data_IF_262006323258
#
_entry.id   IF_262006323258
#
_cell.length_a   1.000
_cell.length_b   1.000
_cell.length_c   1.000
_cell.angle_alpha   90.00
_cell.angle_beta   90.00
_cell.angle_gamma   90.00
#
_symmetry.space_group_name_H-M   'P 1'
#
loop_
_entity.id
_entity.type
_entity.pdbx_description
1 polymer ?
#
# COMPACT_ATOMS: atom_id res chain seq x y z
N UNK A 1 -11.98 17.09 -10.95
CA UNK A 1 -12.69 18.55 -11.05
C UNK A 1 -14.13 18.63 -11.77
N UNK A 2 -14.80 19.37 -11.51
CA UNK A 2 -16.25 20.03 -12.00
C UNK A 2 -16.22 20.63 -12.78
N UNK A 3 -17.08 20.43 -14.04
CA UNK A 3 -17.34 21.39 -15.49
C UNK A 3 -18.63 21.08 -14.84
N UNK A 4 -19.62 22.37 -15.20
CA UNK A 4 -20.81 22.32 -15.98
C UNK A 4 -21.23 23.23 -17.14
N UNK A 5 -22.14 22.13 -18.45
CA UNK A 5 -21.82 22.57 -19.32
C UNK A 5 -23.87 22.64 -19.59
N UNK A 6 -24.04 24.02 -19.55
CA UNK A 6 -25.20 24.55 -19.19
C UNK A 6 -26.00 24.47 -20.63
N UNK A 7 -25.30 24.11 -22.00
CA UNK A 7 -26.43 23.83 -22.95
C UNK A 7 -26.61 22.80 -22.82
N UNK A 8 -26.16 21.50 -22.83
CA UNK A 8 -26.31 20.50 -23.18
C UNK A 8 -26.76 19.57 -21.40
N UNK A 9 -27.27 20.83 -20.17
CA UNK A 9 -27.69 20.29 -19.06
C UNK A 9 -27.20 19.17 -17.94
N UNK A 10 -25.59 19.25 -18.16
CA UNK A 10 -24.50 18.21 -17.95
C UNK A 10 -23.89 18.58 -16.81
N UNK A 11 -23.71 17.93 -15.68
CA UNK A 11 -22.09 18.19 -14.49
C UNK A 11 -21.39 16.70 -15.50
N UNK A 12 -20.07 17.37 -15.82
CA UNK A 12 -19.13 16.48 -15.62
C UNK A 12 -18.17 15.96 -14.23
N UNK A 13 -17.98 14.88 -13.24
CA UNK A 13 -16.80 15.24 -12.87
C UNK A 13 -16.02 14.16 -13.65
N UNK A 14 -14.54 14.45 -12.98
CA UNK A 14 -13.43 14.00 -12.92
C UNK A 14 -12.90 13.83 -12.06
N UNK A 15 -12.34 12.67 -12.14
CA UNK A 15 -12.09 12.04 -10.51
C UNK A 15 -10.46 11.08 -11.15
N UNK A 16 -9.08 11.45 -10.32
CA UNK A 16 -7.52 11.09 -10.80
C UNK A 16 -7.43 10.09 -9.85
N UNK A 17 -7.80 9.11 -10.24
CA UNK A 17 -7.03 7.80 -9.35
C UNK A 17 -5.56 7.86 -8.64
N UNK A 18 -5.13 8.57 -10.20
CA UNK A 18 -3.40 8.30 -9.98
C UNK A 18 -3.04 9.85 -8.74
N UNK A 19 -3.85 10.25 -8.86
CA UNK A 19 -4.08 11.56 -7.79
C UNK A 19 -4.50 11.04 -6.79
N UNK A 20 -5.55 10.57 -5.62
CA UNK A 20 -5.56 9.70 -4.75
C UNK A 20 -4.50 9.59 -4.27
N UNK A 21 -4.03 8.24 -5.32
CA UNK A 21 -2.53 7.40 -5.12
C UNK A 21 -1.32 8.46 -4.13
N UNK A 22 -1.60 8.92 -5.13
CA UNK A 22 -0.48 10.42 -4.90
C UNK A 22 -0.30 10.89 -3.09
N UNK A 23 -1.64 11.15 -3.17
CA UNK A 23 -2.06 11.52 -1.83
C UNK A 23 -2.03 10.69 -0.41
N UNK A 24 -2.99 9.04 -0.80
CA UNK A 24 -2.57 8.09 0.21
C UNK A 24 -1.24 7.75 0.72
N UNK A 25 0.23 7.66 -0.75
CA UNK A 25 1.28 7.46 -0.02
C UNK A 25 1.75 8.47 0.38
N UNK A 26 1.60 9.73 0.11
CA UNK A 26 1.99 11.19 0.89
C UNK A 26 1.29 10.87 2.03
N UNK A 27 0.25 10.72 3.01
CA UNK A 27 -0.24 10.92 3.69
C UNK A 27 -0.04 9.48 4.89
N UNK A 28 0.36 8.43 3.92
CA UNK A 28 1.25 7.64 4.71
C UNK A 28 3.04 7.67 5.47
N UNK A 29 3.33 8.97 4.03
CA UNK A 29 4.63 9.44 5.20
C UNK A 29 4.25 10.45 5.87
N UNK A 30 3.08 11.46 5.76
CA UNK A 30 2.89 12.37 7.21
C UNK A 30 2.62 11.09 8.25
N UNK A 31 1.76 10.30 8.27
CA UNK A 31 1.97 9.46 9.46
C UNK A 31 3.06 8.92 10.12
N UNK A 32 4.13 8.69 9.33
CA UNK A 32 5.49 8.03 9.61
C UNK A 32 6.47 8.98 10.13
N UNK A 33 6.45 10.03 9.56
CA UNK A 33 7.21 11.47 10.04
C UNK A 33 6.07 11.78 12.00
N UNK A 34 5.12 11.91 11.86
CA UNK A 34 5.13 12.00 13.31
C UNK A 34 4.68 10.74 13.97
N UNK A 35 4.62 9.55 13.98
CA UNK A 35 5.12 8.64 14.38
C UNK A 35 6.32 8.63 15.05
N UNK A 36 7.54 8.92 13.92
CA UNK A 36 8.93 8.84 14.23
C UNK A 36 9.12 9.96 15.09
N UNK A 37 8.68 11.26 15.25
CA UNK A 37 8.49 12.45 16.18
C UNK A 37 8.17 12.17 17.71
N UNK A 38 7.11 11.41 17.66
CA UNK A 38 6.35 11.03 19.06
C UNK A 38 7.11 9.84 19.32
N UNK A 39 8.02 8.60 18.40
CA UNK A 39 8.36 7.76 19.50
C UNK A 39 9.89 8.12 19.66
N UNK A 40 10.55 8.86 18.63
CA UNK A 40 11.90 9.37 19.28
C UNK A 40 11.86 10.42 20.29
N UNK A 41 11.10 11.45 20.74
CA UNK A 41 11.18 12.33 21.65
C UNK A 41 9.87 12.38 22.58
N UNK A 42 9.17 11.39 22.24
CA UNK A 42 7.97 11.54 23.63
C UNK A 42 7.78 10.09 24.51
N UNK A 43 8.34 9.12 23.84
CA UNK A 43 8.17 8.11 24.62
C UNK A 43 9.24 7.52 24.81
N UNK A 44 8.86 6.30 26.08
CA UNK A 44 10.17 5.72 26.75
C UNK A 44 10.42 4.35 25.93
N UNK A 45 10.41 4.03 24.72
CA UNK A 45 11.14 3.22 24.09
C UNK A 45 12.35 2.61 24.08
N UNK A 46 12.48 1.47 24.42
CA UNK A 46 14.03 1.40 24.39
C UNK A 46 14.34 0.55 22.87
N UNK A 47 15.04 0.99 21.81
CA UNK A 47 15.21 0.25 20.97
C UNK A 47 16.01 -0.81 20.60
N UNK A 48 16.80 -1.02 21.92
CA UNK A 48 17.55 -2.45 22.20
C UNK A 48 16.72 -3.65 22.75
N UNK A 49 15.72 -2.92 23.77
CA UNK A 49 15.08 -4.45 24.52
C UNK A 49 13.27 -4.22 24.00
N UNK A 50 13.14 -4.79 23.09
CA UNK A 50 11.57 -4.49 22.93
C UNK A 50 10.95 -5.79 22.31
N UNK A 51 9.55 -5.86 22.21
CA UNK A 51 9.24 -7.01 21.60
C UNK A 51 9.71 -7.43 20.05
N UNK A 52 9.76 -6.59 18.99
CA UNK A 52 10.25 -6.47 18.09
C UNK A 52 11.52 -7.21 17.94
N UNK A 53 12.78 -6.47 18.88
CA UNK A 53 13.75 -6.74 18.78
C UNK A 53 14.39 -8.30 18.79
N UNK A 54 13.16 -8.91 19.75
CA UNK A 54 13.56 -9.94 20.74
C UNK A 54 13.14 -10.93 19.46
N UNK A 55 11.90 -10.74 18.91
CA UNK A 55 11.63 -11.81 17.87
C UNK A 55 12.09 -11.78 16.38
N UNK A 56 12.15 -10.75 15.74
CA UNK A 56 13.35 -10.07 14.33
C UNK A 56 14.98 -10.07 14.91
N UNK A 57 15.26 -9.58 15.81
CA UNK A 57 16.95 -9.25 15.81
C UNK A 57 16.90 -7.73 15.13
N UNK A 58 16.03 -6.70 15.04
CA UNK A 58 15.91 -5.79 14.62
C UNK A 58 14.13 -4.76 14.92
N UNK A 59 14.70 -3.53 14.78
CA UNK A 59 13.15 -2.53 14.43
C UNK A 59 12.82 -2.79 13.29
N UNK A 60 11.37 -2.93 12.88
CA UNK A 60 11.27 -2.53 11.56
C UNK A 60 10.17 -1.23 11.75
N UNK A 61 9.66 -0.74 10.73
CA UNK A 61 9.08 0.76 10.67
C UNK A 61 8.09 0.75 12.08
N UNK A 62 7.07 -0.27 12.85
CA UNK A 62 6.03 -0.32 13.33
C UNK A 62 6.20 -0.16 14.57
N UNK A 63 7.13 -0.01 15.10
CA UNK A 63 8.08 0.72 16.10
C UNK A 63 7.51 1.47 16.65
N UNK A 64 7.31 2.48 15.40
CA UNK A 64 7.16 4.08 15.17
C UNK A 64 5.63 4.34 16.04
N UNK A 65 4.73 3.39 15.91
CA UNK A 65 3.03 3.42 16.00
C UNK A 65 2.90 2.65 17.28
N UNK A 66 4.23 1.98 18.21
CA UNK A 66 3.62 0.51 19.16
C UNK A 66 4.06 1.45 20.54
N UNK A 67 4.11 2.49 20.42
CA UNK A 67 4.44 2.90 22.08
C UNK A 67 3.22 4.50 22.04
N UNK A 68 3.13 4.85 23.20
CA UNK A 68 2.66 6.00 23.91
C UNK A 68 3.94 6.77 23.67
N UNK A 69 3.52 8.06 23.08
CA UNK A 69 1.86 9.14 22.75
C UNK A 69 1.52 8.36 21.34
N UNK A 70 2.02 7.10 20.56
CA UNK A 70 1.60 7.22 19.30
C UNK A 70 0.50 6.31 18.72
N UNK A 71 0.75 5.38 19.65
CA UNK A 71 -0.29 4.49 19.90
C UNK A 71 -2.15 5.44 20.34
N UNK A 72 -2.15 6.81 20.39
CA UNK A 72 -3.39 7.28 20.57
C UNK A 72 -3.80 8.11 19.35
N UNK A 73 -2.29 8.71 19.19
CA UNK A 73 -2.55 9.66 17.93
C UNK A 73 -2.56 9.09 16.30
N UNK A 74 -1.71 8.12 16.17
CA UNK A 74 -1.57 7.47 15.24
C UNK A 74 -2.41 6.90 14.34
N UNK A 75 -3.69 6.19 15.37
CA UNK A 75 -4.80 5.60 14.70
C UNK A 75 -5.48 6.50 13.79
N UNK A 76 -5.95 7.56 14.22
CA UNK A 76 -6.80 8.82 13.64
C UNK A 76 -6.08 9.43 12.27
N UNK A 77 -4.94 9.22 12.26
CA UNK A 77 -4.07 9.60 11.03
C UNK A 77 -3.82 8.50 10.10
N UNK A 78 -4.07 7.36 10.65
CA UNK A 78 -4.14 6.10 9.59
C UNK A 78 -5.19 6.42 9.09
N UNK A 79 -6.47 6.56 9.25
CA UNK A 79 -7.78 6.55 8.67
C UNK A 79 -7.97 7.24 7.84
N UNK A 80 -7.10 8.52 7.54
CA UNK A 80 -6.91 8.97 6.55
C UNK A 80 -6.21 8.24 5.45
N UNK A 81 -5.32 8.01 5.60
CA UNK A 81 -4.69 6.81 4.78
C UNK A 81 -5.06 6.09 4.63
N UNK A 82 -6.26 5.13 5.40
CA UNK A 82 -6.96 4.27 4.81
C UNK A 82 -7.58 4.43 3.62
N UNK A 83 -8.50 5.46 4.00
CA UNK A 83 -9.52 5.92 3.22
C UNK A 83 -9.12 6.61 1.90
N UNK A 84 -7.69 6.93 1.77
CA UNK A 84 -7.46 7.31 0.68
C UNK A 84 -6.69 6.16 -0.11
N UNK A 85 -6.58 5.16 0.31
CA UNK A 85 -6.12 3.70 -0.04
C UNK A 85 -7.40 3.03 -0.94
N UNK A 86 -8.23 2.92 0.16
CA UNK A 86 -9.75 2.65 0.03
C UNK A 86 -10.12 2.75 -1.49
N UNK A 87 -10.07 4.75 -1.41
CA UNK A 87 -10.72 5.54 -2.28
C UNK A 87 -10.12 4.87 -3.68
N UNK A 88 -8.75 4.80 -3.28
CA UNK A 88 -7.83 4.54 -5.11
C UNK A 88 -8.15 2.99 -5.50
N UNK A 89 -8.35 1.71 -4.78
CA UNK A 89 -8.39 0.38 -4.84
C UNK A 89 -9.77 0.73 -5.74
N UNK A 90 -10.86 1.54 -5.01
CA UNK A 90 -11.69 1.44 -5.37
C UNK A 90 -12.45 2.11 -6.75
N UNK A 91 -11.68 3.34 -6.98
CA UNK A 91 -11.61 3.74 -8.15
C UNK A 91 -10.73 3.11 -9.14
N UNK A 92 -9.76 2.60 -9.21
CA UNK A 92 -8.97 2.00 -9.96
C UNK A 92 -9.60 0.22 -10.64
N UNK A 93 -10.33 -0.21 -9.23
CA UNK A 93 -11.52 -1.37 -9.84
C UNK A 93 -12.70 -0.79 -10.76
N UNK A 94 -13.31 0.52 -10.58
CA UNK A 94 -14.19 1.03 -11.48
C UNK A 94 -13.93 0.90 -13.02
N UNK A 95 -12.37 1.63 -12.51
CA UNK A 95 -11.78 2.40 -14.22
C UNK A 95 -11.62 0.79 -14.99
N UNK A 96 -11.17 -0.19 -14.71
CA UNK A 96 -11.15 -1.50 -14.96
C UNK A 96 -12.61 -1.81 -15.31
N UNK A 97 -13.51 -2.05 -14.29
CA UNK A 97 -14.66 -2.34 -14.83
C UNK A 97 -15.40 -1.19 -16.11
N UNK A 98 -15.36 -0.30 -15.93
CA UNK A 98 -15.68 0.70 -17.34
C UNK A 98 -15.49 0.07 -18.55
N UNK A 99 -13.43 -0.58 -18.90
CA UNK A 99 -13.31 -1.06 -19.59
C UNK A 99 -13.45 -2.47 -19.88
N UNK A 100 -14.03 -3.03 -18.97
CA UNK A 100 -14.76 -4.80 -19.46
C UNK A 100 -16.06 -4.46 -19.57
N UNK A 101 -17.09 -3.50 -19.49
CA UNK A 101 -18.17 -3.17 -20.38
C UNK A 101 -17.66 -2.55 -21.71
N UNK A 102 -16.97 -2.08 -21.78
CA UNK A 102 -16.43 -1.37 -23.18
C UNK A 102 -15.98 -2.93 -24.34
N UNK A 103 -15.80 -4.03 -23.80
CA UNK A 103 -15.32 -5.08 -23.97
C UNK A 103 -13.61 -5.28 -24.31
N UNK A 104 -13.00 -3.83 -23.55
CA UNK A 104 -11.20 -3.83 -23.90
C UNK A 104 -10.97 -4.57 -22.80
N UNK A 105 -11.37 -5.14 -21.96
CA UNK A 105 -10.74 -5.99 -20.98
C UNK A 105 -11.41 -7.52 -20.91
N UNK A 106 -10.89 -8.59 -20.80
CA UNK A 106 -11.28 -9.58 -20.83
C UNK A 106 -12.19 -9.87 -19.28
N UNK A 107 -12.81 -10.61 -19.38
CA UNK A 107 -13.67 -11.67 -18.15
C UNK A 107 -12.75 -12.51 -17.52
N UNK A 108 -12.08 -12.71 -17.55
CA UNK A 108 -10.75 -13.61 -16.91
C UNK A 108 -9.60 -12.44 -16.27
N UNK A 109 -9.55 -11.06 -16.59
CA UNK A 109 -8.54 -10.37 -16.66
C UNK A 109 -9.48 -9.41 -15.66
N UNK A 110 -10.84 -9.44 -15.73
CA UNK A 110 -11.42 -8.52 -15.07
C UNK A 110 -11.63 -9.08 -13.38
N UNK A 111 -12.22 -10.29 -13.51
CA UNK A 111 -12.03 -11.46 -12.62
C UNK A 111 -11.13 -11.30 -11.58
N UNK A 112 -9.92 -11.83 -11.66
CA UNK A 112 -8.30 -11.42 -11.44
C UNK A 112 -8.20 -9.90 -10.73
N UNK A 113 -8.67 -9.42 -11.65
CA UNK A 113 -8.47 -7.50 -10.82
C UNK A 113 -9.39 -7.31 -9.64
N UNK A 114 -10.47 -8.38 -9.47
CA UNK A 114 -11.72 -7.95 -8.49
C UNK A 114 -11.08 -8.88 -7.31
N UNK A 115 -11.00 -10.57 -7.44
CA UNK A 115 -10.48 -10.96 -6.62
C UNK A 115 -9.12 -10.56 -5.62
N UNK A 116 -8.33 -9.54 -6.45
CA UNK A 116 -7.00 -9.06 -6.17
C UNK A 116 -7.07 -7.82 -5.61
N UNK A 117 -8.30 -7.07 -6.03
CA UNK A 117 -8.97 -6.15 -4.84
C UNK A 117 -9.51 -6.23 -3.74
N UNK A 118 -9.89 -7.43 -3.77
CA UNK A 118 -10.81 -7.54 -2.55
C UNK A 118 -10.25 -8.08 -1.87
N UNK A 119 -9.30 -8.43 -1.79
CA UNK A 119 -8.00 -9.24 -0.93
C UNK A 119 -7.04 -7.96 -0.37
N UNK A 120 -6.51 -7.07 -1.76
CA UNK A 120 -6.18 -5.86 -0.92
C UNK A 120 -6.88 -5.10 0.19
N UNK A 121 -8.31 -5.14 0.08
CA UNK A 121 -9.44 -4.29 0.93
C UNK A 121 -9.25 -5.27 2.47
N UNK A 122 -9.49 -5.97 1.84
CA UNK A 122 -9.28 -6.95 3.03
C UNK A 122 -7.88 -7.12 3.93
N UNK A 123 -6.92 -7.03 3.25
CA UNK A 123 -5.48 -7.12 3.97
C UNK A 123 -5.45 -5.71 4.47
N UNK A 124 -5.84 -4.57 3.88
CA UNK A 124 -5.78 -3.14 4.71
C UNK A 124 -6.89 -2.82 5.73
N UNK A 125 -7.65 -3.45 5.97
CA UNK A 125 -8.95 -3.29 7.01
C UNK A 125 -7.87 -4.40 8.10
N UNK A 126 -7.34 -5.49 7.73
CA UNK A 126 -6.97 -6.30 9.34
C UNK A 126 -5.70 -5.28 9.41
N UNK A 127 -5.04 -4.34 8.63
CA UNK A 127 -3.62 -3.94 8.87
C UNK A 127 -4.01 -2.55 10.11
N UNK A 128 -5.18 -2.31 9.88
CA UNK A 128 -5.53 -1.25 11.43
C UNK A 128 -5.60 -1.96 12.46
N UNK A 129 -5.35 -3.44 12.25
CA UNK A 129 -5.32 -4.26 14.08
C UNK A 129 -3.85 -3.64 14.57
N UNK A 130 -2.89 -3.14 13.92
CA UNK A 130 -1.76 -2.93 14.39
C UNK A 130 -1.78 -1.97 15.10
N UNK A 131 -2.61 -1.00 15.50
CA UNK A 131 -2.82 0.29 15.73
C UNK A 131 -3.52 -0.14 17.35
N UNK A 132 -4.35 -1.22 17.10
CA UNK A 132 -4.87 -1.98 18.64
C UNK A 132 -4.14 -3.04 19.44
N UNK A 133 -3.85 -3.98 18.90
CA UNK A 133 -2.79 -4.51 19.31
C UNK A 133 -1.42 -4.07 19.71
N UNK A 134 -0.86 -3.95 20.68
CA UNK A 134 0.66 -3.74 21.01
C UNK A 134 1.18 -5.10 20.73
N UNK A 135 2.83 -4.94 20.33
CA UNK A 135 3.02 -6.11 20.52
C UNK A 135 3.64 -6.72 21.72
N UNK A 136 3.51 -5.85 22.87
CA UNK A 136 3.59 -6.69 24.18
C UNK A 136 2.13 -7.37 24.50
N UNK A 137 1.11 -7.46 23.77
CA UNK A 137 0.12 -7.55 24.19
C UNK A 137 0.06 -9.41 22.81
N UNK A 138 0.10 -9.02 21.84
CA UNK A 138 0.56 -10.67 21.14
C UNK A 138 1.32 -9.68 19.31
N UNK A 139 2.21 -10.70 19.89
CA UNK A 139 3.22 -10.52 18.33
C UNK A 139 2.54 -11.32 17.00
N UNK A 140 1.56 -11.93 17.41
CA UNK A 140 0.63 -12.38 15.99
C UNK A 140 0.28 -11.59 15.50
N UNK A 141 -0.71 -11.55 16.46
CA UNK A 141 -2.07 -9.74 16.20
C UNK A 141 -1.09 -9.10 15.59
N UNK A 142 0.20 -8.62 15.79
CA UNK A 142 0.65 -7.51 15.30
C UNK A 142 1.22 -6.94 14.47
N UNK A 143 1.99 -8.57 14.22
CA UNK A 143 2.68 -9.07 12.55
C UNK A 143 1.76 -9.73 11.77
N UNK A 144 1.27 -10.47 12.08
CA UNK A 144 0.16 -10.51 10.94
C UNK A 144 -0.39 -10.07 10.02
N UNK A 145 -1.23 -8.54 10.51
CA UNK A 145 -1.86 -7.86 9.62
C UNK A 145 -0.77 -6.91 8.73
N UNK A 146 0.73 -6.99 9.57
CA UNK A 146 1.17 -6.28 8.36
C UNK A 146 2.12 -7.07 7.57
N UNK A 147 1.80 -8.38 7.78
CA UNK A 147 2.17 -9.28 6.59
C UNK A 147 1.29 -9.54 5.47
N UNK A 148 -0.06 -8.85 5.64
CA UNK A 148 -1.25 -8.87 4.83
C UNK A 148 -1.35 -7.39 4.47
N UNK A 149 -0.70 -6.32 4.58
CA UNK A 149 -0.46 -5.21 4.20
C UNK A 149 0.52 -5.72 3.19
N UNK A 150 1.65 -6.41 2.98
CA UNK A 150 2.91 -6.47 2.39
C UNK A 150 2.05 -7.05 1.25
N UNK A 151 0.91 -8.53 0.98
CA UNK A 151 0.72 -9.05 0.43
C UNK A 151 -0.32 -7.66 -0.63
N UNK A 152 -1.24 -7.22 -0.04
CA UNK A 152 -1.56 -6.68 -0.64
C UNK A 152 -1.05 -5.04 -1.49
N UNK A 153 -0.01 -4.54 -0.95
CA UNK A 153 0.99 -3.96 -1.28
C UNK A 153 1.61 -4.56 -2.73
N UNK A 154 1.72 -5.59 -3.05
CA UNK A 154 2.40 -6.54 -3.71
C UNK A 154 1.31 -6.82 -4.81
N UNK A 155 -0.09 -7.33 -4.85
CA UNK A 155 -1.06 -7.13 -5.40
C UNK A 155 -1.33 -5.52 -6.03
N UNK A 156 -1.33 -4.67 -5.83
CA UNK A 156 -1.38 -3.00 -5.91
C UNK A 156 -0.22 -2.95 -7.10
N UNK A 157 1.07 -3.12 -6.68
CA UNK A 157 2.16 -3.35 -7.49
C UNK A 157 1.95 -4.03 -9.05
N UNK A 158 1.24 -4.61 -9.26
CA UNK A 158 0.97 -5.89 -9.88
C UNK A 158 -0.10 -5.39 -10.90
N UNK A 159 -0.98 -4.74 -10.38
CA UNK A 159 -2.15 -4.51 -11.26
C UNK A 159 -1.83 -3.29 -11.56
N UNK A 160 -1.01 -2.05 -11.02
CA UNK A 160 -0.41 -0.87 -11.50
C UNK A 160 0.37 -1.31 -12.79
N UNK A 161 1.43 -2.00 -12.48
CA UNK A 161 1.97 -2.29 -13.58
C UNK A 161 1.33 -2.43 -15.19
N UNK A 162 0.40 -3.70 -14.63
CA UNK A 162 -0.15 -4.24 -15.59
C UNK A 162 -1.29 -3.27 -16.44
N UNK A 163 -1.65 -2.18 -15.39
CA UNK A 163 -2.34 -1.07 -15.77
C UNK A 163 -1.58 -0.10 -16.92
N UNK A 164 -0.58 0.17 -16.45
CA UNK A 164 0.09 0.92 -17.35
C UNK A 164 0.70 0.89 -18.41
N UNK A 165 1.37 -0.25 -18.45
CA UNK A 165 1.82 -1.25 -19.73
C UNK A 165 0.49 -0.84 -20.70
N UNK A 166 -0.86 -1.10 -20.27
CA UNK A 166 -1.62 -1.18 -21.19
C UNK A 166 -2.60 0.59 -21.78
N UNK A 167 -2.08 1.58 -20.33
CA UNK A 167 -3.32 2.35 -20.57
C UNK A 167 -2.07 3.74 -20.36
N UNK A 168 -0.95 4.04 -20.57
CA UNK A 168 -0.03 4.97 -20.22
C UNK A 168 0.82 5.12 -21.28
N UNK A 169 1.10 4.60 -22.71
CA UNK A 169 1.88 4.50 -23.31
C UNK A 169 3.45 4.52 -23.11
N UNK A 170 3.66 3.31 -22.25
CA UNK A 170 5.25 3.27 -21.53
C UNK A 170 6.65 2.95 -23.10
N UNK A 171 7.61 3.38 -23.27
CA UNK A 171 8.30 3.49 -23.75
C UNK A 171 8.70 1.94 -23.26
N UNK A 172 9.62 1.82 -24.45
CA UNK A 172 10.66 0.25 -24.13
C UNK A 172 11.38 -0.03 -23.03
N UNK A 173 11.89 0.90 -22.53
CA UNK A 173 12.82 1.61 -21.28
C UNK A 173 12.36 1.59 -20.41
N UNK A 174 10.81 2.13 -20.12
CA UNK A 174 9.63 2.14 -18.85
C UNK A 174 9.40 0.97 -18.89
N UNK A 175 9.06 0.08 -20.04
CA UNK A 175 8.46 -1.35 -19.64
C UNK A 175 9.75 -2.07 -19.11
N UNK A 176 10.71 -1.37 -19.39
CA UNK A 176 11.89 -2.52 -18.73
C UNK A 176 12.28 -2.32 -17.27
N UNK A 177 12.32 -1.15 -17.08
CA UNK A 177 12.22 -0.25 -15.74
C UNK A 177 11.36 -0.93 -14.37
N UNK A 178 10.33 -0.83 -15.39
CA UNK A 178 8.90 -1.61 -14.63
C UNK A 178 9.01 -2.87 -14.34
N UNK A 179 9.74 -3.76 -14.95
CA UNK A 179 9.43 -4.98 -15.01
C UNK A 179 10.35 -5.36 -13.74
N UNK A 180 11.64 -4.73 -13.73
CA UNK A 180 12.83 -4.85 -13.02
C UNK A 180 12.23 -4.43 -11.56
N UNK A 181 11.65 -3.49 -11.41
CA UNK A 181 10.83 -2.37 -10.25
C UNK A 181 9.96 -3.79 -9.53
N UNK A 182 8.96 -4.42 -10.36
CA UNK A 182 8.23 -5.27 -10.05
C UNK A 182 9.00 -6.65 -10.01
N UNK A 183 9.88 -7.01 -10.04
CA UNK A 183 11.02 -8.01 -9.57
C UNK A 183 11.35 -8.39 -8.34
N UNK A 184 11.87 -6.89 -8.40
CA UNK A 184 12.81 -6.50 -7.05
C UNK A 184 11.69 -6.60 -5.79
N UNK A 185 10.55 -5.73 -5.92
CA UNK A 185 9.20 -5.44 -4.88
C UNK A 185 8.79 -6.82 -4.45
N UNK A 186 8.36 -7.56 -5.73
CA UNK A 186 7.61 -8.96 -5.33
C UNK A 186 8.87 -10.08 -4.69
N UNK A 187 10.18 -10.00 -5.18
CA UNK A 187 11.01 -10.67 -4.46
C UNK A 187 11.16 -10.00 -2.63
N UNK A 188 11.56 -8.57 -2.53
CA UNK A 188 11.44 -8.44 -1.20
C UNK A 188 10.06 -8.44 -0.35
N UNK A 189 9.18 -8.52 -1.27
CA UNK A 189 7.64 -8.90 -0.09
C UNK A 189 7.73 -10.29 0.08
N UNK A 190 8.15 -11.39 -1.04
CA UNK A 190 8.04 -12.88 -0.53
C UNK A 190 9.19 -12.94 0.47
N UNK A 191 10.06 -12.42 0.61
CA UNK A 191 11.48 -12.94 1.43
C UNK A 191 11.04 -12.28 2.52
N UNK A 192 10.43 -11.06 2.95
CA UNK A 192 9.85 -10.53 4.09
C UNK A 192 8.54 -11.34 4.65
N UNK A 193 7.61 -11.66 3.86
CA UNK A 193 6.59 -12.47 4.50
C UNK A 193 6.90 -13.78 4.55
N UNK A 194 8.14 -14.05 4.32
CA UNK A 194 8.71 -15.60 4.85
C UNK A 194 9.16 -15.77 5.97
N UNK A 195 10.20 -14.11 6.05
CA UNK A 195 10.75 -14.04 7.40
C UNK A 195 10.14 -13.98 8.38
N UNK A 196 8.74 -13.03 8.32
CA UNK A 196 7.57 -12.59 9.33
C UNK A 196 6.94 -14.03 10.10
N UNK A 197 6.54 -15.26 9.18
CA UNK A 197 6.10 -16.25 9.00
C UNK A 197 7.36 -17.11 9.95
N UNK A 198 8.20 -17.37 9.26
CA UNK A 198 9.49 -18.20 10.50
C UNK A 198 9.63 -17.75 11.73
N UNK A 199 9.48 -16.17 11.66
CA UNK A 199 9.57 -15.91 13.02
C UNK A 199 8.62 -16.41 14.29
N UNK A 200 7.81 -16.03 13.47
CA UNK A 200 6.15 -16.09 14.17
C UNK A 200 6.10 -17.59 14.31
N UNK A 201 6.41 -18.70 13.72
CA UNK A 201 6.55 -19.90 13.87
C UNK A 201 7.70 -20.49 14.68
N UNK A 202 8.53 -19.80 15.30
CA UNK A 202 9.38 -20.30 16.09
C UNK A 202 10.76 -20.73 15.32
N UNK A 203 11.08 -20.45 14.00
CA UNK A 203 12.34 -20.54 13.35
C UNK A 203 12.34 -21.85 12.79
N UNK A 204 11.28 -22.73 12.20
CA UNK A 204 11.16 -23.54 11.48
C UNK A 204 11.91 -23.87 10.46
N UNK A 205 12.34 -23.10 9.60
CA UNK A 205 12.90 -22.95 8.40
C UNK A 205 14.64 -22.75 8.66
N UNK A 206 14.56 -21.68 9.33
CA UNK A 206 16.11 -20.86 9.60
C UNK A 206 15.79 -20.21 10.83
N UNK A 207 17.23 -20.29 11.36
CA UNK A 207 17.22 -19.09 12.86
C UNK A 207 17.05 -17.66 12.56
N UNK A 208 16.28 -17.09 12.91
CA UNK A 208 16.40 -15.59 12.33
C UNK A 208 17.54 -14.90 12.79
N UNK A 209 17.96 -14.67 13.85
CA UNK A 209 19.05 -14.21 14.55
C UNK A 209 20.17 -14.37 13.44
N UNK A 210 20.37 -15.53 12.92
CA UNK A 210 21.50 -15.83 12.21
C UNK A 210 21.71 -14.79 10.74
N UNK A 211 20.12 -14.74 10.32
CA UNK A 211 20.04 -13.56 8.89
C UNK A 211 19.67 -11.92 9.45
N UNK A 212 20.27 -11.62 10.65
CA UNK A 212 19.12 -10.26 10.92
C UNK A 212 19.91 -9.23 9.69
N UNK A 213 20.88 -8.67 9.25
CA UNK A 213 21.50 -8.17 8.71
C UNK A 213 21.32 -7.75 6.86
N UNK A 214 20.85 -9.56 6.83
CA UNK A 214 19.83 -9.79 5.48
C UNK A 214 18.06 -9.63 5.43
N UNK A 215 18.06 -9.48 6.39
CA UNK A 215 16.60 -9.15 6.74
C UNK A 215 16.54 -7.47 7.28
N UNK A 216 17.52 -7.11 7.70
CA UNK A 216 17.26 -5.40 7.63
C UNK A 216 17.76 -5.12 6.24
N UNK A 217 18.70 -5.38 5.30
CA UNK A 217 18.26 -5.27 3.92
C UNK A 217 17.04 -5.54 3.22
N UNK A 218 16.40 -6.39 3.50
CA UNK A 218 15.14 -6.90 2.61
C UNK A 218 14.20 -5.76 2.98
N UNK A 219 13.91 -5.18 4.47
CA UNK A 219 12.73 -4.28 5.09
C UNK A 219 13.08 -3.20 4.49
N UNK A 220 14.61 -2.77 4.76
CA UNK A 220 14.67 -1.07 3.61
C UNK A 220 14.26 -1.32 1.92
N UNK A 221 14.93 -2.57 1.46
CA UNK A 221 14.30 -2.42 0.17
C UNK A 221 12.76 -3.17 -0.11
N UNK A 222 12.56 -3.62 0.48
CA UNK A 222 11.06 -3.69 0.60
C UNK A 222 10.05 -2.10 0.81
N UNK A 223 10.19 -1.26 2.06
CA UNK A 223 10.22 -0.20 2.18
C UNK A 223 10.36 0.74 1.29
N UNK A 224 11.45 1.07 0.41
CA UNK A 224 12.01 2.02 -0.93
C UNK A 224 11.03 1.48 -1.51
N UNK A 225 10.19 0.25 -2.44
CA UNK A 225 9.46 -0.35 -3.21
C UNK A 225 7.98 -0.01 -3.15
N UNK A 226 7.81 -0.39 -1.70
CA UNK A 226 6.14 -0.74 -1.22
C UNK A 226 6.10 0.89 -0.98
N UNK A 227 6.43 1.67 -0.50
CA UNK A 227 6.05 3.16 -0.02
C UNK A 227 6.83 4.33 -0.55
N UNK A 228 8.35 3.93 -1.15
CA UNK A 228 8.66 5.75 -1.42
C UNK A 228 8.63 5.79 -3.21
N UNK A 229 8.93 4.35 -3.76
CA UNK A 229 9.22 4.30 -5.52
C UNK A 229 7.50 4.83 -5.70
N UNK A 230 6.26 3.98 -5.43
CA UNK A 230 5.09 4.39 -5.34
C UNK A 230 4.29 6.00 -5.60
N UNK A 231 5.71 6.79 -4.84
CA UNK A 231 5.01 8.37 -4.70
C UNK A 231 5.21 9.31 -6.12
N UNK A 232 6.71 8.56 -6.97
CA UNK A 232 7.05 8.83 -7.87
C UNK A 232 6.38 8.13 -8.98
N UNK A 233 6.10 6.81 -9.00
CA UNK A 233 5.20 6.56 -10.24
C UNK A 233 3.77 7.10 -10.44
N UNK A 234 3.26 7.58 -9.13
CA UNK A 234 1.98 8.28 -9.18
C UNK A 234 2.18 9.85 -9.75
N UNK A 235 2.74 10.55 -9.22
CA UNK A 235 3.37 11.76 -9.97
C UNK A 235 3.44 11.53 -11.53
N UNK A 236 4.62 10.99 -11.98
CA UNK A 236 4.81 10.34 -13.19
C UNK A 236 3.50 10.07 -14.06
N UNK A 237 2.87 9.30 -13.98
CA UNK A 237 1.80 8.58 -14.30
C UNK A 237 0.40 9.09 -14.39
N UNK A 238 0.25 10.20 -13.31
CA UNK A 238 -1.25 10.53 -13.02
C UNK A 238 -1.63 11.38 -14.49
N UNK A 239 -0.63 12.44 -15.58
CA UNK A 239 -0.96 12.77 -16.49
C UNK A 239 -1.30 11.77 -17.79
N UNK A 240 -0.49 10.85 -17.67
CA UNK A 240 -0.63 9.50 -18.39
C UNK A 240 -1.68 8.33 -18.81
N UNK A 241 -2.74 8.77 -17.48
CA UNK A 241 -3.24 7.74 -17.51
C UNK A 241 -4.72 8.49 -17.53
N UNK A 242 -5.91 7.93 -18.25
CA UNK A 242 -7.24 8.65 -18.15
C UNK A 242 -8.12 8.68 -16.36
N UNK A 243 -8.33 9.88 -16.73
CA UNK A 243 -9.53 9.89 -15.47
C UNK A 243 -10.95 8.99 -15.15
N UNK A 244 -11.10 8.94 -14.46
CA UNK A 244 -12.71 8.60 -14.30
C UNK A 244 -13.41 9.64 -14.83
N UNK A 245 -14.43 9.38 -15.31
CA UNK A 245 -15.00 10.77 -15.84
C UNK A 245 -16.46 10.32 -15.78
N UNK A 246 -17.39 10.97 -14.90
CA UNK A 246 -19.15 10.57 -14.35
C UNK A 246 -19.99 11.99 -15.13
N UNK A 247 -20.65 11.42 -15.80
CA UNK A 247 -21.28 12.50 -16.42
C UNK A 247 -23.48 12.52 -15.92
N UNK A 248 -23.39 13.72 -15.31
CA UNK A 248 -25.14 13.28 -14.88
C UNK A 248 -25.61 14.49 -15.37
N UNK A 249 -26.99 14.21 -16.13
CA UNK A 249 -28.12 15.21 -16.69
C UNK A 249 -28.95 15.42 -16.23
N UNK A 250 -29.05 16.93 -15.63
CA UNK A 250 -30.17 17.41 -14.76
C UNK A 250 -30.86 18.43 -15.69
N UNK A 251 -32.39 17.70 -15.48
CA UNK A 251 -33.49 18.27 -16.25
C UNK A 251 -33.79 17.65 -17.71
N UNK A 252 -34.70 16.31 -17.15
CA UNK A 252 -35.89 15.60 -17.73
C UNK A 252 -37.21 16.44 -17.49
#
# INVERSE_FOLDING_TARGET
SKTIDHDQKRIVWSISPEGIRFYAYLSFWVLVIIGSWLTLYHSEVDFQNNPLMHLLGYNNICILFDAYPATYVLPSVWVISFLLLVSYIVTSWIRVYQKYLLSRVSKRSFTLFTISTTVEFMSLCLFTTVFSVSPEESLIFHIAPFTCLILALSFLSIKNFVYYKRASNLSSNEIKLGYIYLAIHLFASIIKMIMQINALAGDPFYSTFSFVGFHQIIDRLWMLTAALIPLYLSLKFRKRVSNLVFVTQFGK
#
